data_IF_138007714193
#
_entry.id   IF_138007714193
#
_cell.length_a   1.000
_cell.length_b   1.000
_cell.length_c   1.000
_cell.angle_alpha   90.00
_cell.angle_beta   90.00
_cell.angle_gamma   90.00
#
_symmetry.space_group_name_H-M   'P 1'
#
loop_
_entity.id
_entity.type
_entity.pdbx_description
1 polymer ?
#
# COMPACT_ATOMS: atom_id res chain seq x y z
N UNK A 1 -17.47 28.02 -6.94
CA UNK A 1 -18.46 27.34 -5.85
C UNK A 1 -18.02 26.01 -4.88
N UNK A 2 -16.95 26.87 -3.84
CA UNK A 2 -16.72 25.70 -3.04
C UNK A 2 -16.31 26.54 -1.54
N UNK A 3 -16.82 27.00 -0.86
CA UNK A 3 -17.14 27.12 0.26
C UNK A 3 -18.00 26.98 1.69
N UNK A 4 -18.60 26.47 1.69
CA UNK A 4 -19.64 25.50 2.43
C UNK A 4 -19.41 24.39 3.21
N UNK A 5 -18.47 23.64 2.88
CA UNK A 5 -18.21 22.21 3.72
C UNK A 5 -16.82 22.38 4.81
N UNK A 6 -15.73 23.91 4.66
CA UNK A 6 -15.30 24.07 6.33
C UNK A 6 -15.61 24.58 7.28
N UNK A 7 -16.70 24.81 7.35
CA UNK A 7 -17.53 25.72 8.42
C UNK A 7 -18.41 24.54 9.45
N UNK A 8 -18.41 23.77 9.02
CA UNK A 8 -19.68 22.65 9.71
C UNK A 8 -18.55 21.50 10.41
N UNK A 9 -17.35 21.83 10.01
CA UNK A 9 -16.22 20.85 10.71
C UNK A 9 -15.53 21.69 12.31
N UNK A 10 -15.60 23.15 11.81
CA UNK A 10 -14.77 23.66 12.47
C UNK A 10 -15.99 23.87 13.88
N UNK A 11 -16.68 23.67 14.31
CA UNK A 11 -18.13 23.79 15.25
C UNK A 11 -17.93 22.98 16.01
N UNK A 12 -18.09 21.16 14.77
CA UNK A 12 -17.65 20.50 15.80
C UNK A 12 -16.43 20.20 16.89
N UNK A 13 -15.61 20.43 16.25
CA UNK A 13 -13.86 20.51 16.97
C UNK A 13 -13.95 21.12 18.44
N UNK A 14 -14.57 22.37 17.73
CA UNK A 14 -14.93 23.13 19.07
C UNK A 14 -15.54 22.58 20.20
N UNK A 15 -16.84 22.10 19.71
CA UNK A 15 -17.84 21.79 20.58
C UNK A 15 -17.47 20.39 21.34
N UNK A 16 -16.19 19.56 20.85
CA UNK A 16 -15.74 18.03 21.54
C UNK A 16 -14.90 18.82 22.56
N UNK A 17 -14.50 20.01 22.31
CA UNK A 17 -13.22 20.73 23.23
C UNK A 17 -13.53 20.82 24.21
N UNK A 18 -15.30 21.75 24.12
CA UNK A 18 -15.56 22.24 25.47
C UNK A 18 -16.77 21.11 26.06
N UNK A 19 -16.60 20.20 25.12
CA UNK A 19 -17.22 18.28 26.01
C UNK A 19 -16.25 18.02 26.77
N UNK A 20 -15.00 17.93 26.55
CA UNK A 20 -13.90 17.13 26.76
C UNK A 20 -13.32 18.24 28.26
N UNK A 21 -13.66 19.34 28.61
CA UNK A 21 -13.45 19.90 29.56
C UNK A 21 -14.56 20.31 30.30
N UNK A 22 -15.80 19.76 30.26
CA UNK A 22 -16.54 19.83 30.92
C UNK A 22 -17.01 18.46 31.85
N UNK A 23 -16.22 17.09 31.06
CA UNK A 23 -15.61 15.69 31.60
C UNK A 23 -14.65 15.45 32.92
N UNK A 24 -13.59 16.60 32.39
CA UNK A 24 -12.73 16.37 33.52
C UNK A 24 -13.66 16.75 35.05
N UNK A 25 -13.76 16.38 35.75
CA UNK A 25 -14.23 15.82 36.74
C UNK A 25 -12.49 14.93 37.72
N UNK A 26 -11.74 16.21 38.04
CA UNK A 26 -10.72 15.94 39.16
C UNK A 26 -11.23 14.46 39.42
N UNK A 27 -9.72 13.84 39.46
CA UNK A 27 -10.24 12.45 40.38
C UNK A 27 -10.25 12.78 42.13
N UNK A 28 -11.46 13.15 42.21
CA UNK A 28 -11.76 12.92 43.70
C UNK A 28 -10.45 11.73 44.43
N UNK A 29 -9.70 11.30 44.91
CA UNK A 29 -8.68 10.95 45.89
C UNK A 29 -9.37 9.52 46.35
N UNK A 30 -10.34 8.75 45.83
CA UNK A 30 -11.76 7.80 46.16
C UNK A 30 -10.56 6.90 45.91
N UNK A 31 -9.96 5.53 46.79
CA UNK A 31 -9.55 4.46 46.24
C UNK A 31 -10.62 3.38 45.91
N UNK A 32 -11.49 3.97 45.42
CA UNK A 32 -13.30 2.95 44.97
C UNK A 32 -12.69 2.50 43.85
N UNK A 33 -12.88 1.79 43.43
CA UNK A 33 -12.42 1.10 42.00
C UNK A 33 -14.14 0.54 41.54
N UNK A 34 -14.88 1.65 41.21
CA UNK A 34 -16.01 0.70 40.43
C UNK A 34 -16.13 0.15 38.98
N UNK A 35 -16.12 -0.92 39.19
CA UNK A 35 -16.16 -1.79 37.56
C UNK A 35 -17.76 -1.82 37.09
N UNK A 36 -17.58 -1.29 35.98
CA UNK A 36 -18.86 -1.20 34.95
C UNK A 36 -19.72 -2.37 34.36
N UNK A 37 -20.71 -2.76 34.02
CA UNK A 37 -21.23 -3.49 33.14
C UNK A 37 -20.44 -3.62 31.79
N UNK A 38 -20.17 -2.56 31.32
CA UNK A 38 -19.53 -2.21 30.15
C UNK A 38 -17.95 -2.89 30.20
N UNK A 39 -17.26 -2.74 31.33
CA UNK A 39 -16.12 -3.25 31.39
C UNK A 39 -15.98 -4.77 31.77
N UNK A 40 -17.02 -5.36 32.40
CA UNK A 40 -17.50 -6.78 32.45
C UNK A 40 -17.53 -7.35 31.01
N UNK A 41 -18.08 -6.70 30.18
CA UNK A 41 -18.48 -7.55 29.03
C UNK A 41 -17.63 -7.72 28.39
N UNK A 42 -16.72 -6.36 28.18
CA UNK A 42 -15.27 -6.11 27.54
C UNK A 42 -14.40 -7.00 27.72
N UNK A 43 -14.09 -7.27 29.07
CA UNK A 43 -13.28 -8.33 29.55
C UNK A 43 -14.18 -10.07 29.14
N UNK A 44 -14.99 -10.11 28.99
CA UNK A 44 -15.88 -11.43 28.35
C UNK A 44 -15.65 -11.85 27.24
N UNK A 45 -15.47 -10.82 26.20
CA UNK A 45 -15.51 -10.71 25.06
C UNK A 45 -14.14 -11.31 24.32
N UNK A 46 -13.07 -10.40 25.38
CA UNK A 46 -11.54 -10.55 24.73
C UNK A 46 -11.76 -11.69 25.93
N UNK A 47 -11.91 -12.46 26.54
CA UNK A 47 -11.55 -14.04 27.45
C UNK A 47 -12.24 -14.91 25.87
N UNK A 48 -13.18 -14.76 25.62
CA UNK A 48 -13.73 -15.77 24.43
C UNK A 48 -12.77 -15.60 23.04
N UNK A 49 -12.24 -14.41 22.45
CA UNK A 49 -11.57 -14.21 21.66
C UNK A 49 -10.44 -14.72 21.65
N UNK A 50 -9.73 -15.07 22.63
CA UNK A 50 -8.19 -15.66 23.05
C UNK A 50 -8.46 -16.85 23.02
N UNK A 51 -9.63 -17.68 22.53
CA UNK A 51 -9.48 -19.13 22.24
C UNK A 51 -10.29 -19.73 23.86
N UNK A 52 -9.89 -19.31 24.94
CA UNK A 52 -10.59 -19.72 25.97
C UNK A 52 -12.01 -20.17 25.85
N UNK A 53 -12.07 -21.98 25.49
CA UNK A 53 -13.00 -22.40 25.39
C UNK A 53 -13.61 -23.33 26.28
N UNK A 54 -12.79 -23.09 27.33
CA UNK A 54 -13.40 -23.25 28.96
C UNK A 54 -14.58 -22.79 29.46
N UNK A 55 -15.60 -23.51 28.89
CA UNK A 55 -16.73 -23.32 29.71
C UNK A 55 -16.52 -23.10 31.60
N UNK A 56 -15.78 -22.36 32.10
CA UNK A 56 -15.89 -22.59 33.40
C UNK A 56 -15.60 -20.77 33.79
N UNK A 57 -16.55 -20.69 34.85
CA UNK A 57 -16.58 -19.52 35.67
C UNK A 57 -15.14 -18.97 35.91
N UNK A 58 -14.34 -19.86 36.42
CA UNK A 58 -12.54 -19.59 36.57
C UNK A 58 -12.13 -19.03 35.83
N UNK A 59 -12.08 -18.76 34.58
CA UNK A 59 -11.16 -18.47 33.71
C UNK A 59 -12.04 -16.72 33.35
N UNK A 60 -13.08 -16.56 33.55
CA UNK A 60 -13.65 -15.06 33.54
C UNK A 60 -13.10 -14.70 35.00
N UNK A 61 -13.34 -14.99 36.13
CA UNK A 61 -13.07 -14.82 37.39
C UNK A 61 -11.30 -14.38 36.95
N UNK A 62 -10.68 -15.00 36.41
CA UNK A 62 -9.24 -14.63 36.23
C UNK A 62 -9.08 -13.63 35.47
N UNK A 63 -9.45 -13.65 34.83
CA UNK A 63 -9.24 -12.69 33.62
C UNK A 63 -9.71 -11.52 33.88
N UNK A 64 -11.05 -11.21 34.84
CA UNK A 64 -11.73 -10.24 35.35
C UNK A 64 -10.54 -9.54 36.80
N UNK A 65 -9.86 -10.44 37.41
CA UNK A 65 -8.97 -10.27 38.36
C UNK A 65 -8.01 -9.31 38.11
N UNK A 66 -7.10 -10.69 36.65
CA UNK A 66 -5.99 -8.88 36.06
C UNK A 66 -6.34 -8.15 35.26
N UNK A 67 -7.45 -7.87 34.94
CA UNK A 67 -7.89 -6.83 34.93
C UNK A 67 -8.45 -5.28 35.55
N UNK A 68 -8.76 -6.18 36.70
CA UNK A 68 -8.83 -5.06 38.19
C UNK A 68 -7.43 -4.99 38.79
N UNK A 69 -6.58 -5.57 38.78
CA UNK A 69 -5.50 -5.69 38.93
C UNK A 69 -4.46 -4.82 38.12
N UNK A 70 -4.57 -4.39 36.95
CA UNK A 70 -4.18 -3.24 35.44
C UNK A 70 -4.74 -2.08 36.19
N UNK A 71 -5.73 -2.24 36.10
CA UNK A 71 -6.68 -0.82 36.43
C UNK A 71 -5.98 0.14 37.91
N UNK A 72 -5.83 -0.71 38.99
CA UNK A 72 -5.29 -0.15 39.96
C UNK A 72 -3.61 0.27 39.74
N UNK A 73 -3.12 -0.70 39.00
CA UNK A 73 -1.24 -0.68 38.76
C UNK A 73 -1.64 0.65 37.30
N UNK A 74 -2.31 1.05 37.18
CA UNK A 74 -2.60 2.05 35.84
C UNK A 74 -2.66 3.40 36.65
N UNK A 75 -3.87 3.42 37.80
CA UNK A 75 -3.66 4.43 38.76
C UNK A 75 -2.97 5.21 39.61
N UNK A 76 -2.15 3.95 40.10
CA UNK A 76 -1.06 4.46 40.85
C UNK A 76 0.24 4.93 39.96
N UNK A 77 0.34 4.09 38.85
CA UNK A 77 1.23 4.58 38.44
C UNK A 77 0.96 6.36 37.73
N UNK A 78 -0.29 6.23 37.30
CA UNK A 78 -0.52 7.88 36.64
C UNK A 78 -0.63 8.76 38.46
N UNK A 79 -0.48 8.62 39.54
CA UNK A 79 -0.62 9.42 40.77
C UNK A 79 0.88 9.53 40.87
N UNK A 80 1.73 8.59 40.71
CA UNK A 80 3.27 9.10 40.55
C UNK A 80 4.11 9.32 39.21
N UNK A 81 3.24 9.82 38.52
CA UNK A 81 3.60 10.12 37.25
C UNK A 81 4.25 9.51 36.98
N UNK A 82 4.43 8.44 35.96
CA UNK A 82 4.90 7.40 35.19
C UNK A 82 4.86 7.85 33.92
N UNK A 83 3.60 8.56 33.72
CA UNK A 83 3.18 8.61 32.46
C UNK A 83 3.78 10.10 32.13
N UNK A 84 4.60 11.04 33.04
CA UNK A 84 5.22 12.04 32.59
C UNK A 84 6.69 12.10 32.31
N UNK A 85 6.96 12.72 31.20
CA UNK A 85 8.05 12.62 30.35
C UNK A 85 8.52 11.01 29.83
N UNK A 86 7.94 9.92 29.45
CA UNK A 86 7.62 9.21 28.87
C UNK A 86 7.45 9.00 27.81
N UNK A 87 8.36 9.04 26.49
CA UNK A 87 8.62 9.09 25.18
C UNK A 87 7.46 7.75 24.75
N UNK A 88 7.43 6.78 25.33
CA UNK A 88 6.47 5.75 24.82
C UNK A 88 4.85 5.95 25.16
N UNK A 89 4.85 6.54 26.26
CA UNK A 89 3.14 6.84 27.21
C UNK A 89 2.92 8.12 26.07
N UNK A 90 3.50 8.87 25.68
CA UNK A 90 3.17 10.43 24.93
C UNK A 90 3.21 9.99 23.44
N UNK A 91 4.23 9.09 22.81
CA UNK A 91 3.73 8.04 21.33
C UNK A 91 2.44 7.62 21.27
N UNK A 92 1.80 7.46 22.43
CA UNK A 92 0.70 6.03 22.34
C UNK A 92 -0.58 7.10 22.50
N UNK A 93 -0.11 8.25 23.50
CA UNK A 93 -1.32 9.13 23.58
C UNK A 93 -1.37 10.11 22.16
N UNK A 94 -0.46 10.16 21.44
CA UNK A 94 -0.48 11.32 20.34
C UNK A 94 -1.29 9.89 18.88
N UNK A 95 -1.04 8.71 18.84
CA UNK A 95 -0.82 7.78 18.18
C UNK A 95 -2.62 7.78 18.21
N UNK A 96 -3.44 7.56 19.56
CA UNK A 96 -4.61 7.50 19.67
C UNK A 96 -5.50 8.63 19.24
N UNK A 97 -4.81 9.86 19.68
CA UNK A 97 -5.57 11.35 18.89
C UNK A 97 -5.66 11.05 17.66
N UNK A 98 -4.83 10.96 16.75
CA UNK A 98 -4.55 10.84 15.76
C UNK A 98 -5.51 10.15 15.39
N UNK A 99 -6.25 8.66 15.44
CA UNK A 99 -7.14 7.91 14.93
C UNK A 99 -8.52 8.08 15.57
N UNK A 100 -8.39 9.51 17.14
CA UNK A 100 -9.77 10.25 16.86
C UNK A 100 -9.94 11.20 15.95
N UNK A 101 -9.25 12.09 15.57
CA UNK A 101 -9.39 12.84 14.62
C UNK A 101 -9.54 12.24 13.16
N UNK A 102 -9.49 11.18 12.81
CA UNK A 102 -9.67 9.97 11.76
C UNK A 102 -11.26 9.96 11.64
N UNK A 103 -11.22 9.32 12.67
CA UNK A 103 -13.02 9.16 13.07
C UNK A 103 -13.85 10.11 13.01
N UNK A 104 -13.28 10.95 13.38
CA UNK A 104 -14.02 12.48 13.34
C UNK A 104 -14.58 12.94 12.06
N UNK A 105 -14.22 12.97 11.54
CA UNK A 105 -14.19 13.39 9.83
C UNK A 105 -13.80 12.05 9.22
N UNK A 106 -15.25 11.15 8.89
CA UNK A 106 -15.39 10.68 7.66
C UNK A 106 -15.19 11.42 6.70
N UNK A 107 -14.48 10.20 5.55
CA UNK A 107 -14.30 10.91 4.00
C UNK A 107 -15.02 9.89 3.40
N UNK A 108 -15.90 10.24 2.75
CA UNK A 108 -17.23 9.86 1.85
C UNK A 108 -16.80 9.02 0.38
N UNK A 109 -16.99 8.18 0.22
CA UNK A 109 -16.88 7.49 -0.82
C UNK A 109 -16.44 8.83 -2.36
N UNK A 110 -15.48 8.28 -2.75
CA UNK A 110 -15.42 8.82 -4.11
C UNK A 110 -15.89 9.47 -5.07
N UNK A 111 -17.15 10.05 -5.77
CA UNK A 111 -17.58 10.57 -6.63
C UNK A 111 -17.14 9.99 -8.50
N UNK A 112 -17.49 9.98 -9.50
CA UNK A 112 -17.24 9.24 -10.26
C UNK A 112 -16.43 11.02 -11.14
N UNK A 113 -16.80 11.75 -10.91
CA UNK A 113 -15.66 13.25 -11.11
C UNK A 113 -14.43 13.08 -10.98
N UNK A 114 -14.54 13.53 -8.96
CA UNK A 114 -13.44 12.87 -8.21
C UNK A 114 -12.48 12.48 -8.91
N UNK A 115 -13.08 10.57 -9.27
CA UNK A 115 -11.72 10.03 -9.65
C UNK A 115 -11.09 10.34 -11.25
N UNK A 116 -11.99 10.95 -12.07
CA UNK A 116 -11.97 11.44 -13.09
C UNK A 116 -10.76 12.53 -13.11
N UNK A 117 -10.89 13.49 -12.18
CA UNK A 117 -10.15 14.72 -11.98
C UNK A 117 -8.74 14.18 -11.45
N UNK A 118 -8.49 13.33 -10.49
CA UNK A 118 -7.66 12.81 -10.03
C UNK A 118 -6.94 11.88 -10.72
N UNK A 119 -7.57 11.02 -11.68
CA UNK A 119 -6.74 9.99 -12.68
C UNK A 119 -5.93 11.18 -13.60
N UNK A 120 -7.04 12.41 -14.12
CA UNK A 120 -6.03 13.33 -14.75
C UNK A 120 -5.08 14.19 -13.77
N UNK A 121 -5.01 14.54 -13.31
CA UNK A 121 -3.49 15.04 -12.44
C UNK A 121 -2.72 14.33 -11.82
N UNK A 122 -3.23 12.92 -12.22
CA UNK A 122 -1.57 11.69 -12.09
C UNK A 122 -1.83 10.87 -12.84
N UNK A 123 -1.78 11.15 -14.16
CA UNK A 123 -1.34 10.12 -15.10
C UNK A 123 -0.18 9.28 -14.83
N UNK A 124 1.09 9.19 -14.84
CA UNK A 124 1.98 8.87 -14.23
C UNK A 124 1.86 7.45 -13.50
N UNK A 125 1.08 7.71 -12.59
CA UNK A 125 0.48 6.90 -11.49
C UNK A 125 -0.22 5.61 -11.80
N UNK A 126 -1.36 5.50 -12.97
CA UNK A 126 -2.18 4.61 -13.61
C UNK A 126 -1.97 4.72 -15.01
N UNK A 127 -0.46 3.96 -15.17
CA UNK A 127 -0.23 3.70 -17.07
C UNK A 127 -0.60 2.26 -16.78
N UNK A 128 -0.75 2.10 -17.85
CA UNK A 128 -0.56 0.25 -18.29
C UNK A 128 0.77 0.25 -18.67
N UNK A 129 1.30 -1.19 -18.77
CA UNK A 129 2.30 -1.53 -19.34
C UNK A 129 2.76 -1.49 -20.18
N UNK A 130 3.52 -1.11 -21.00
CA UNK A 130 4.40 -1.46 -22.36
C UNK A 130 4.42 -2.94 -22.68
N UNK A 131 3.56 -3.95 -23.59
CA UNK A 131 3.74 -5.39 -23.91
C UNK A 131 4.04 -5.28 -25.38
N UNK A 132 4.87 -6.12 -25.71
CA UNK A 132 5.27 -6.93 -26.73
C UNK A 132 4.45 -8.36 -26.96
N UNK A 133 4.60 -8.89 -28.60
CA UNK A 133 4.31 -10.21 -28.82
C UNK A 133 5.54 -10.43 -29.84
N UNK A 134 6.27 -11.30 -29.67
CA UNK A 134 7.53 -11.61 -30.15
C UNK A 134 7.84 -13.32 -30.97
N UNK A 135 7.91 -13.66 -32.07
CA UNK A 135 8.63 -15.12 -32.28
C UNK A 135 10.30 -14.48 -31.86
N UNK A 136 10.79 -15.77 -31.38
CA UNK A 136 11.69 -16.10 -30.65
C UNK A 136 12.35 -17.07 -31.13
N UNK A 137 13.87 -17.11 -31.27
CA UNK A 137 14.73 -18.67 -31.44
C UNK A 137 15.72 -18.32 -30.19
N UNK A 138 15.95 -19.80 -29.83
CA UNK A 138 17.00 -19.29 -28.59
C UNK A 138 18.17 -20.94 -29.26
N UNK A 139 19.60 -19.79 -28.80
CA UNK A 139 20.78 -20.94 -29.05
C UNK A 139 21.39 -21.21 -27.57
N UNK A 140 21.00 -22.58 -26.90
CA UNK A 140 21.24 -22.79 -25.62
C UNK A 140 22.96 -22.70 -25.60
N UNK A 141 23.64 -21.83 -24.98
CA UNK A 141 25.58 -21.81 -24.30
C UNK A 141 25.98 -23.08 -23.64
N UNK A 142 24.78 -23.58 -22.92
CA UNK A 142 24.98 -25.08 -22.63
C UNK A 142 25.10 -26.86 -23.38
N UNK A 143 24.23 -26.25 -24.54
CA UNK A 143 24.61 -27.37 -25.55
C UNK A 143 25.31 -27.05 -26.74
N UNK A 144 25.76 -25.68 -26.79
CA UNK A 144 26.37 -25.29 -28.01
C UNK A 144 27.62 -24.96 -27.94
N UNK A 145 27.84 -24.09 -26.69
CA UNK A 145 29.26 -23.37 -26.38
C UNK A 145 29.63 -22.24 -26.68
N UNK A 146 30.84 -22.16 -27.48
CA UNK A 146 30.76 -20.69 -27.67
C UNK A 146 30.22 -20.61 -29.52
N UNK A 147 29.93 -21.65 -29.93
CA UNK A 147 28.88 -21.60 -31.02
C UNK A 147 27.70 -21.14 -31.53
N UNK A 148 27.04 -20.92 -29.79
CA UNK A 148 25.79 -20.60 -29.77
C UNK A 148 25.68 -19.22 -30.95
N UNK A 149 26.60 -18.42 -30.27
CA UNK A 149 26.51 -16.99 -31.27
C UNK A 149 26.95 -16.77 -32.87
N UNK A 150 27.76 -18.00 -32.96
CA UNK A 150 28.35 -17.71 -34.87
C UNK A 150 26.62 -18.64 -35.31
N UNK A 151 26.25 -19.56 -34.47
CA UNK A 151 25.17 -20.38 -35.57
C UNK A 151 23.98 -19.30 -35.44
N UNK A 152 23.61 -18.77 -34.21
CA UNK A 152 22.57 -17.21 -34.11
C UNK A 152 22.72 -16.98 -35.43
N UNK A 153 24.20 -15.91 -35.55
CA UNK A 153 24.20 -15.02 -36.58
C UNK A 153 23.74 -15.90 -38.02
N UNK A 154 24.33 -17.29 -38.53
CA UNK A 154 23.60 -17.63 -39.62
C UNK A 154 22.51 -18.05 -39.77
N UNK A 155 21.64 -18.36 -38.36
CA UNK A 155 20.03 -18.44 -38.70
C UNK A 155 19.33 -16.88 -38.66
N UNK A 156 20.24 -16.18 -38.38
CA UNK A 156 19.30 -15.02 -38.60
C UNK A 156 19.25 -14.66 -40.45
N UNK A 157 20.38 -14.86 -40.89
CA UNK A 157 20.44 -14.82 -41.98
C UNK A 157 19.38 -15.37 -43.12
N UNK A 158 18.78 -16.77 -42.45
CA UNK A 158 18.04 -17.85 -43.11
C UNK A 158 16.67 -17.41 -42.98
N UNK A 159 16.32 -16.88 -41.60
CA UNK A 159 15.39 -16.17 -41.12
C UNK A 159 14.61 -15.28 -41.81
N UNK A 160 15.66 -14.16 -41.94
CA UNK A 160 15.64 -12.84 -43.15
C UNK A 160 15.09 -13.12 -44.46
N UNK A 161 15.59 -14.58 -45.00
CA UNK A 161 15.31 -15.56 -46.01
C UNK A 161 13.91 -16.28 -46.46
N UNK A 162 13.30 -16.14 -45.22
CA UNK A 162 12.23 -17.41 -44.97
C UNK A 162 12.22 -18.63 -44.70
N UNK A 163 13.17 -18.95 -44.64
CA UNK A 163 13.82 -20.18 -44.45
C UNK A 163 13.37 -20.33 -42.67
N UNK A 164 13.08 -22.21 -42.53
CA UNK A 164 13.15 -22.70 -41.15
C UNK A 164 14.56 -22.91 -40.88
N UNK A 165 14.65 -22.27 -39.40
CA UNK A 165 15.72 -22.50 -38.81
C UNK A 165 16.01 -23.47 -37.68
N UNK A 166 16.84 -24.32 -37.38
CA UNK A 166 16.62 -25.07 -35.91
C UNK A 166 17.30 -24.54 -34.82
N UNK A 167 16.31 -24.51 -33.93
CA UNK A 167 16.63 -23.45 -32.40
C UNK A 167 16.63 -24.84 -31.30
N UNK A 168 17.21 -24.46 -30.10
CA UNK A 168 16.84 -25.05 -29.01
C UNK A 168 15.57 -24.86 -28.01
N UNK A 169 14.95 -25.61 -27.70
CA UNK A 169 14.08 -25.53 -26.74
C UNK A 169 14.13 -24.44 -25.50
N UNK A 170 13.39 -22.89 -25.46
CA UNK A 170 13.62 -21.98 -24.53
C UNK A 170 12.79 -22.55 -23.10
N UNK A 171 12.97 -22.52 -22.08
CA UNK A 171 11.78 -22.97 -20.67
C UNK A 171 10.55 -21.85 -20.90
N UNK A 172 10.83 -20.82 -21.08
CA UNK A 172 9.85 -19.90 -21.07
C UNK A 172 8.94 -19.98 -22.29
N UNK A 173 7.80 -19.95 -22.82
CA UNK A 173 6.54 -19.94 -23.11
C UNK A 173 6.76 -18.06 -23.95
N UNK A 174 7.19 -17.58 -24.76
CA UNK A 174 7.12 -15.98 -25.16
C UNK A 174 6.36 -15.88 -26.05
N UNK A 175 5.38 -17.49 -26.79
CA UNK A 175 5.31 -17.08 -28.26
C UNK A 175 3.65 -16.80 -28.69
N UNK A 176 2.93 -16.58 -27.24
CA UNK A 176 1.65 -16.63 -28.00
C UNK A 176 0.33 -15.65 -27.21
N UNK A 177 1.40 -14.85 -25.91
CA UNK A 177 0.66 -13.87 -25.20
C UNK A 177 1.41 -12.21 -25.77
N UNK A 178 1.12 -11.62 -25.57
CA UNK A 178 1.79 -10.15 -25.40
C UNK A 178 2.46 -10.07 -23.52
N UNK A 179 3.75 -9.78 -24.02
CA UNK A 179 4.81 -9.92 -22.56
C UNK A 179 4.86 -8.39 -22.41
N UNK A 180 4.85 -8.35 -20.87
CA UNK A 180 5.15 -7.05 -20.57
C UNK A 180 6.76 -6.84 -20.32
N UNK A 181 7.38 -5.53 -20.13
CA UNK A 181 8.47 -5.18 -20.27
C UNK A 181 9.05 -5.45 -18.69
N UNK A 182 8.25 -5.34 -18.07
CA UNK A 182 9.03 -6.25 -16.35
C UNK A 182 8.84 -7.88 -16.36
N UNK A 183 7.86 -8.80 -17.17
CA UNK A 183 7.72 -9.60 -16.97
C UNK A 183 9.47 -10.05 -18.35
N UNK A 184 9.56 -9.81 -19.17
CA UNK A 184 10.89 -9.81 -20.05
C UNK A 184 12.32 -10.05 -19.44
N UNK A 185 12.13 -8.45 -18.70
CA UNK A 185 13.33 -8.93 -17.70
C UNK A 185 13.34 -9.34 -16.96
N UNK A 186 12.42 -9.97 -16.19
CA UNK A 186 12.67 -11.13 -14.71
C UNK A 186 13.04 -12.65 -15.31
N UNK A 187 12.65 -12.78 -16.93
CA UNK A 187 12.85 -13.86 -17.29
C UNK A 187 13.98 -14.10 -17.90
N UNK A 188 14.54 -13.19 -18.87
CA UNK A 188 15.67 -12.95 -19.60
C UNK A 188 16.95 -12.02 -19.60
N UNK A 189 16.51 -10.74 -18.55
CA UNK A 189 17.46 -9.72 -17.87
C UNK A 189 16.88 -8.30 -18.95
N UNK A 190 17.73 -6.93 -18.17
CA UNK A 190 17.32 -5.95 -18.55
C UNK A 190 17.89 -6.00 -20.04
N UNK A 191 19.24 -6.60 -20.51
CA UNK A 191 19.76 -5.81 -21.43
C UNK A 191 18.61 -6.38 -22.73
N UNK A 192 18.41 -7.66 -22.68
CA UNK A 192 16.87 -8.23 -23.64
C UNK A 192 15.67 -7.21 -23.61
N UNK A 193 15.26 -6.87 -22.60
CA UNK A 193 14.13 -6.49 -22.30
C UNK A 193 14.16 -4.79 -22.78
N UNK A 194 15.23 -4.42 -22.66
CA UNK A 194 15.50 -2.94 -23.35
C UNK A 194 15.85 -3.11 -25.12
N UNK A 195 16.11 -3.98 -25.64
CA UNK A 195 16.47 -4.58 -27.22
C UNK A 195 14.75 -4.97 -27.73
N UNK A 196 14.37 -5.40 -27.50
CA UNK A 196 13.15 -5.78 -27.78
C UNK A 196 11.90 -4.71 -28.18
N UNK A 197 11.76 -4.27 -26.54
CA UNK A 197 10.94 -2.32 -26.71
C UNK A 197 11.25 -1.89 -27.98
N UNK A 198 12.88 -1.75 -28.36
CA UNK A 198 13.46 -0.95 -28.95
C UNK A 198 13.19 -1.32 -30.40
N UNK A 199 13.39 -2.83 -30.78
CA UNK A 199 13.42 -3.30 -31.95
C UNK A 199 12.38 -3.07 -32.94
N UNK A 200 12.62 -2.88 -33.78
CA UNK A 200 11.55 -2.50 -35.36
C UNK A 200 10.50 -3.20 -35.30
N UNK A 201 9.35 -3.22 -35.96
CA UNK A 201 8.31 -4.38 -35.75
C UNK A 201 9.02 -5.53 -36.92
N UNK A 202 8.26 -6.65 -37.42
CA UNK A 202 9.08 -7.43 -38.32
C UNK A 202 9.99 -7.78 -38.54
N UNK A 203 11.09 -7.47 -37.90
CA UNK A 203 12.65 -7.37 -38.25
C UNK A 203 13.18 -8.51 -37.06
N UNK A 204 14.10 -9.19 -37.76
CA UNK A 204 15.35 -10.39 -36.86
C UNK A 204 16.02 -9.47 -36.52
N UNK A 205 16.26 -9.12 -34.88
CA UNK A 205 17.00 -8.77 -34.20
C UNK A 205 18.33 -9.24 -34.59
N UNK A 206 20.02 -8.75 -33.90
CA UNK A 206 20.96 -9.01 -34.10
C UNK A 206 21.17 -10.29 -33.33
N UNK A 207 22.10 -10.98 -32.99
CA UNK A 207 21.97 -11.95 -31.74
C UNK A 207 22.28 -11.05 -30.40
N UNK A 208 21.64 -11.30 -29.31
CA UNK A 208 21.78 -10.97 -27.94
C UNK A 208 21.17 -11.85 -27.34
N UNK A 209 22.56 -11.83 -26.60
CA UNK A 209 23.39 -12.68 -25.69
C UNK A 209 22.72 -12.39 -24.11
N UNK A 210 22.21 -13.89 -23.56
CA UNK A 210 21.81 -13.78 -21.91
C UNK A 210 22.73 -14.63 -21.23
N UNK A 211 22.35 -14.95 -19.44
CA UNK A 211 22.88 -15.92 -19.07
C UNK A 211 23.03 -17.39 -19.72
N UNK A 212 22.09 -17.63 -20.06
CA UNK A 212 21.02 -18.55 -20.95
C UNK A 212 21.69 -19.06 -22.13
N UNK A 213 22.34 -18.37 -22.58
CA UNK A 213 22.51 -18.32 -24.32
C UNK A 213 22.27 -17.37 -25.30
N UNK A 214 22.14 -17.37 -26.15
CA UNK A 214 21.84 -16.35 -27.14
C UNK A 214 20.38 -16.68 -28.17
N UNK A 215 20.33 -14.74 -28.24
CA UNK A 215 18.45 -15.23 -28.66
C UNK A 215 18.43 -14.71 -30.03
N UNK A 216 17.46 -14.80 -30.83
CA UNK A 216 16.82 -13.93 -32.23
C UNK A 216 15.06 -14.05 -31.89
N UNK A 217 15.31 -12.36 -32.04
CA UNK A 217 13.49 -11.49 -31.89
C UNK A 217 13.06 -11.55 -32.98
N UNK A 218 11.96 -11.36 -33.05
CA UNK A 218 11.28 -10.62 -33.99
C UNK A 218 9.83 -9.86 -33.37
N UNK A 219 9.78 -9.16 -33.26
CA UNK A 219 8.75 -8.29 -32.60
C UNK A 219 7.67 -8.25 -33.69
N UNK A 220 6.47 -8.82 -33.40
CA UNK A 220 5.12 -9.21 -34.18
C UNK A 220 4.23 -7.45 -33.77
N UNK A 221 4.13 -7.43 -32.61
CA UNK A 221 3.49 -6.17 -32.19
C UNK A 221 3.86 -5.73 -30.85
N UNK A 222 3.90 -4.25 -30.61
CA UNK A 222 3.59 -3.58 -29.94
C UNK A 222 2.54 -2.59 -29.38
N UNK A 223 2.54 -2.90 -28.27
CA UNK A 223 1.38 -1.97 -27.37
C UNK A 223 2.18 -1.15 -26.76
N UNK A 224 2.16 0.15 -26.75
CA UNK A 224 2.29 1.39 -25.72
C UNK A 224 1.40 1.54 -24.63
N UNK A 225 2.14 1.64 -23.33
CA UNK A 225 1.45 2.41 -22.24
C UNK A 225 0.65 3.09 -22.34
N UNK A 226 -0.58 3.32 -21.68
CA UNK A 226 -1.50 4.59 -21.86
C UNK A 226 -1.69 4.20 -20.18
N UNK A 227 -2.57 5.60 -20.71
CA UNK A 227 -3.21 6.24 -18.93
C UNK A 227 -4.29 5.33 -19.31
N UNK A 228 -4.38 4.49 -17.95
CA UNK A 228 -6.21 3.43 -17.34
C UNK A 228 -6.78 4.71 -17.74
N UNK A 229 -8.19 3.81 -18.19
CA UNK A 229 -9.39 4.69 -17.52
C UNK A 229 -9.72 4.10 -16.01
N UNK A 230 -10.69 5.32 -15.30
CA UNK A 230 -11.39 5.11 -14.55
C UNK A 230 -11.55 3.62 -13.84
N UNK A 231 -12.24 2.79 -14.67
CA UNK A 231 -12.31 1.34 -14.61
C UNK A 231 -11.25 0.93 -14.74
N UNK A 232 -10.14 0.45 -15.21
CA UNK A 232 -9.17 0.13 -15.24
C UNK A 232 -8.65 -0.37 -14.00
N UNK A 233 -8.33 1.71 -13.81
CA UNK A 233 -7.16 1.92 -12.75
C UNK A 233 -8.29 1.70 -11.29
N UNK A 234 -9.92 1.32 -11.32
CA UNK A 234 -10.64 0.65 -10.53
C UNK A 234 -10.23 0.11 -8.86
N UNK A 235 -9.79 -0.11 -8.07
CA UNK A 235 -9.99 -0.26 -6.54
C UNK A 235 -8.94 0.75 -6.48
N UNK A 236 -7.27 0.72 -7.03
CA UNK A 236 -6.46 1.39 -6.66
C UNK A 236 -6.35 2.66 -6.61
N UNK A 237 -7.41 3.50 -7.87
CA UNK A 237 -7.62 4.78 -7.95
C UNK A 237 -8.30 5.44 -6.92
N UNK A 238 -9.59 4.56 -6.51
CA UNK A 238 -10.51 4.88 -5.60
C UNK A 238 -9.09 5.10 -4.13
N UNK A 239 -8.89 3.98 -3.75
CA UNK A 239 -7.75 3.76 -2.57
C UNK A 239 -7.06 4.90 -2.26
N UNK A 240 -6.10 5.32 -3.42
CA UNK A 240 -5.38 6.93 -3.25
C UNK A 240 -6.16 7.66 -3.31
N UNK A 241 -7.23 7.98 -3.69
CA UNK A 241 -7.88 9.64 -4.06
C UNK A 241 -8.26 9.33 -2.75
N UNK A 242 -8.90 8.51 -1.60
CA UNK A 242 -9.22 8.25 -0.43
C UNK A 242 -8.04 8.43 0.63
N UNK A 243 -7.08 7.88 0.24
CA UNK A 243 -5.77 8.33 1.30
C UNK A 243 -5.42 9.74 1.24
N UNK A 244 -5.33 10.26 -0.13
CA UNK A 244 -5.19 12.03 -0.18
C UNK A 244 -5.96 12.74 0.12
N UNK A 245 -7.45 12.09 0.05
CA UNK A 245 -8.45 13.08 1.22
C UNK A 245 -8.27 12.72 2.84
N UNK A 246 -8.26 11.76 3.09
CA UNK A 246 -7.80 11.27 5.00
C UNK A 246 -6.40 12.41 5.16
N UNK A 247 -5.46 12.20 3.99
CA UNK A 247 -4.64 13.18 4.92
C UNK A 247 -4.69 14.52 4.81
N UNK A 248 -5.26 14.96 3.49
CA UNK A 248 -6.17 16.38 3.52
C UNK A 248 -6.72 16.93 4.97
N UNK A 249 -7.55 16.42 5.15
CA UNK A 249 -8.56 16.26 6.28
C UNK A 249 -7.88 16.43 7.74
N UNK A 250 -6.54 15.40 7.83
CA UNK A 250 -6.32 15.15 8.56
C UNK A 250 -4.99 16.88 9.32
N UNK A 251 -4.65 17.16 8.15
CA UNK A 251 -3.87 18.06 8.23
C UNK A 251 -4.83 19.24 8.59
N UNK A 252 -5.88 19.61 7.86
CA UNK A 252 -6.75 20.20 8.58
C UNK A 252 -6.85 20.32 9.68
N UNK A 253 -7.24 19.04 10.30
CA UNK A 253 -7.77 18.79 11.67
C UNK A 253 -6.69 19.02 13.35
N UNK A 254 -5.10 18.96 12.65
CA UNK A 254 -4.20 19.19 13.41
C UNK A 254 -3.61 21.19 13.20
N UNK A 255 -3.78 20.91 11.65
CA UNK A 255 -3.78 22.69 11.87
C UNK A 255 -4.94 23.38 12.82
N UNK A 256 -6.40 23.62 12.89
CA UNK A 256 -7.15 23.84 13.62
C UNK A 256 -6.79 23.24 15.03
N UNK A 257 -5.97 22.41 15.48
CA UNK A 257 -5.80 22.20 16.78
C UNK A 257 -4.69 23.12 17.34
N UNK A 258 -3.75 23.39 16.19
CA UNK A 258 -2.67 23.84 16.40
C UNK A 258 -2.67 25.54 16.62
N UNK A 259 -4.19 26.13 15.98
CA UNK A 259 -4.04 27.36 16.31
C UNK A 259 -4.50 27.65 16.88
N UNK A 260 -4.99 26.95 18.05
CA UNK A 260 -5.26 26.77 19.59
C UNK A 260 -4.31 27.23 20.56
N UNK A 261 -3.00 26.45 20.28
CA UNK A 261 -2.14 27.26 21.02
C UNK A 261 -0.86 28.59 20.71
N UNK A 262 -0.80 28.66 21.33
CA UNK A 262 0.49 29.99 21.33
C UNK A 262 1.74 28.91 21.28
N UNK A 263 2.75 29.14 20.73
CA UNK A 263 3.90 28.42 20.27
C UNK A 263 4.67 29.29 20.41
N UNK A 264 5.90 29.37 22.01
CA UNK A 264 7.02 29.84 22.12
C UNK A 264 8.37 28.96 22.46
N UNK A 265 9.12 29.60 21.52
CA UNK A 265 10.74 28.81 21.84
C UNK A 265 11.54 29.27 22.27
N UNK A 266 12.14 28.64 23.74
CA UNK A 266 12.99 29.48 24.53
C UNK A 266 14.62 28.69 24.09
N UNK A 267 15.45 29.90 23.87
CA UNK A 267 16.65 29.81 23.93
C UNK A 267 17.82 28.93 24.96
#
# INVERSE_FOLDING_TARGET
>A
MSTSFSVFGFLFVAALIGLLEWQSDEPTASNELVITGAQRAFVREQTLQAGAQTKGTSTFDHAMQTYIDEEILYREGLKLGLDKDDLIVKRRVVQKMRFLLEDMTPVAPPTQEQLEVWLQQNPQRYQTEQTVRFEHHFFSRGKRGDEAVYQAAIARQELGQGKAVQSDPFPLQADQSPVSKDQIIKDMGSPVGKILLELPLEQWSAPVQSSLGVHLFKVLERHEGHTMTVEQAGNQLRSDLMAAQRETVNAAGLAALRSTYTIKESE
#
